data_IF_807205337804
#
_entry.id   IF_807205337804
#
_cell.length_a   1.000
_cell.length_b   1.000
_cell.length_c   1.000
_cell.angle_alpha   90.00
_cell.angle_beta   90.00
_cell.angle_gamma   90.00
#
_symmetry.space_group_name_H-M   'P 1'
#
loop_
_entity.id
_entity.type
_entity.pdbx_description
1 polymer ?
#
# COMPACT_ATOMS: atom_id res chain seq x y z
N UNK A 1 -5.28 6.30 -30.47
CA UNK A 1 -3.95 5.74 -29.30
C UNK A 1 -4.75 5.78 -28.00
N UNK A 2 -4.41 4.19 -28.00
CA UNK A 2 -4.67 3.60 -26.58
C UNK A 2 -3.60 3.40 -25.57
N UNK A 3 -4.10 4.16 -24.89
CA UNK A 3 -3.65 4.90 -23.25
C UNK A 3 -3.77 3.56 -22.36
N UNK A 4 -2.31 3.43 -21.40
CA UNK A 4 -2.83 2.10 -20.53
C UNK A 4 -4.12 2.39 -19.67
N UNK A 5 -5.08 1.88 -19.69
CA UNK A 5 -6.18 2.50 -19.06
C UNK A 5 -6.01 1.46 -17.49
N UNK A 6 -6.12 2.17 -16.12
CA UNK A 6 -5.84 1.78 -15.03
C UNK A 6 -7.11 1.74 -14.10
N UNK A 7 -7.50 -0.07 -13.45
CA UNK A 7 -8.44 0.05 -12.63
C UNK A 7 -7.77 0.23 -11.34
N UNK A 8 -8.62 0.46 -10.16
CA UNK A 8 -8.35 1.13 -9.09
C UNK A 8 -9.33 0.25 -8.05
N UNK A 9 -8.82 -0.26 -7.07
CA UNK A 9 -9.59 -1.35 -6.02
C UNK A 9 -9.70 -0.91 -4.90
N UNK A 10 -10.23 -0.31 -3.86
CA UNK A 10 -9.59 1.02 -2.78
C UNK A 10 -10.79 0.02 -2.03
N UNK A 11 -10.22 -0.59 -0.63
CA UNK A 11 -11.05 -0.36 0.53
C UNK A 11 -11.13 0.70 1.34
N UNK A 12 -12.74 0.99 1.34
CA UNK A 12 -12.50 2.48 2.30
C UNK A 12 -12.58 2.29 3.53
N UNK A 13 -12.76 1.03 4.01
CA UNK A 13 -12.27 0.79 5.35
C UNK A 13 -10.72 1.10 6.02
N UNK A 14 -10.02 0.25 5.04
CA UNK A 14 -8.48 0.11 5.37
C UNK A 14 -8.07 1.72 5.18
N UNK A 15 -8.45 2.59 4.03
CA UNK A 15 -7.66 3.61 3.68
C UNK A 15 -9.27 4.62 3.03
N UNK A 16 -9.60 5.14 4.34
CA UNK A 16 -10.55 6.14 4.15
C UNK A 16 -10.33 7.65 3.49
N UNK A 17 -11.05 8.18 2.99
CA UNK A 17 -11.02 9.46 2.63
C UNK A 17 -10.75 10.36 3.84
N UNK A 18 -9.40 11.00 3.52
CA UNK A 18 -9.53 11.81 4.96
C UNK A 18 -10.21 13.07 4.81
N UNK A 19 -10.89 13.56 6.31
CA UNK A 19 -11.90 14.03 6.67
C UNK A 19 -12.41 15.64 5.97
N UNK A 20 -10.52 16.16 5.53
CA UNK A 20 -10.54 17.47 4.86
C UNK A 20 -10.97 17.41 3.44
N UNK A 21 -11.06 15.94 2.60
CA UNK A 21 -11.63 15.52 1.65
C UNK A 21 -12.70 15.26 1.05
N UNK A 22 -13.08 15.34 -0.06
CA UNK A 22 -13.91 14.95 -0.86
C UNK A 22 -14.06 13.79 -1.92
N UNK A 23 -14.96 12.58 -2.50
CA UNK A 23 -14.69 12.28 -3.47
C UNK A 23 -14.18 12.31 -4.36
N UNK A 24 -14.67 13.57 -4.94
CA UNK A 24 -14.16 14.25 -5.89
C UNK A 24 -12.34 14.73 -6.71
N UNK A 25 -11.98 15.63 -5.16
CA UNK A 25 -10.94 15.96 -4.79
C UNK A 25 -10.07 14.13 -5.18
N UNK A 26 -10.39 13.41 -4.24
CA UNK A 26 -9.42 12.52 -4.26
C UNK A 26 -9.19 11.49 -5.11
N UNK A 27 -10.38 11.49 -6.01
CA UNK A 27 -10.76 11.06 -7.29
C UNK A 27 -9.31 11.45 -8.30
N UNK A 28 -9.60 12.66 -8.18
CA UNK A 28 -8.49 13.48 -9.38
C UNK A 28 -7.11 13.97 -8.50
N UNK A 29 -6.85 13.37 -7.48
CA UNK A 29 -5.99 13.10 -6.60
C UNK A 29 -5.05 12.13 -7.17
N UNK A 30 -6.00 10.53 -7.37
CA UNK A 30 -5.81 8.99 -7.11
C UNK A 30 -5.43 9.40 -8.84
N UNK A 31 -6.19 9.93 -10.11
CA UNK A 31 -5.79 9.66 -11.59
C UNK A 31 -4.84 10.78 -11.65
N UNK A 32 -4.16 11.95 -11.09
CA UNK A 32 -2.99 12.29 -11.40
C UNK A 32 -1.63 11.53 -11.32
N UNK A 33 -1.95 11.11 -9.48
CA UNK A 33 -0.85 10.25 -9.34
C UNK A 33 -0.37 8.77 -10.68
N UNK A 34 -1.38 8.39 -10.98
CA UNK A 34 -1.46 7.20 -12.31
C UNK A 34 -0.96 7.80 -13.12
N UNK A 35 -1.61 8.94 -14.07
CA UNK A 35 -1.11 9.90 -15.04
C UNK A 35 0.63 9.57 -14.69
N UNK A 36 0.49 10.27 -13.98
CA UNK A 36 2.53 10.32 -13.63
C UNK A 36 2.96 8.78 -13.41
N UNK A 37 2.81 8.19 -13.77
CA UNK A 37 3.32 6.74 -12.75
C UNK A 37 3.31 5.85 -14.30
N UNK A 38 2.21 6.84 -15.46
CA UNK A 38 2.66 6.08 -17.07
C UNK A 38 1.04 5.93 -17.26
N UNK A 39 -0.39 5.69 -16.91
CA UNK A 39 -1.49 5.24 -17.01
C UNK A 39 -2.11 6.55 -17.48
N UNK A 40 -2.01 6.85 -18.87
CA UNK A 40 -2.79 7.46 -19.41
C UNK A 40 -4.14 7.24 -20.21
N UNK A 41 -4.45 6.32 -19.76
CA UNK A 41 -5.55 5.65 -20.80
C UNK A 41 -6.98 6.21 -19.61
N UNK A 42 -7.91 5.52 -19.56
CA UNK A 42 -9.30 5.64 -19.24
C UNK A 42 -8.81 4.66 -17.62
N UNK A 43 -9.30 5.59 -16.11
CA UNK A 43 -9.37 5.10 -15.27
C UNK A 43 -10.78 4.82 -14.30
N UNK A 44 -10.69 3.64 -13.97
CA UNK A 44 -12.15 3.20 -13.31
C UNK A 44 -11.92 3.04 -11.60
N UNK A 45 -12.64 3.45 -11.05
CA UNK A 45 -12.39 3.33 -9.66
C UNK A 45 -13.67 2.65 -8.79
N UNK A 46 -13.20 1.49 -8.44
CA UNK A 46 -13.99 0.91 -7.86
C UNK A 46 -13.64 0.71 -6.33
N UNK A 47 -14.79 1.65 -5.13
CA UNK A 47 -14.59 1.46 -3.91
C UNK A 47 -15.41 0.60 -3.13
N UNK A 48 -14.82 0.03 -2.22
CA UNK A 48 -15.69 -1.23 -1.13
C UNK A 48 -15.75 -0.54 -0.23
N UNK A 49 -17.37 -0.66 0.21
CA UNK A 49 -17.27 -0.02 1.87
C UNK A 49 -17.86 -1.91 2.36
N UNK A 50 -17.87 -1.53 3.37
CA UNK A 50 -19.00 -2.28 4.44
C UNK A 50 -20.79 -2.49 4.35
N UNK A 51 -21.61 -3.23 4.55
CA UNK A 51 -22.52 -2.53 4.35
C UNK A 51 -23.24 -1.68 5.79
N UNK A 52 -22.71 -0.51 5.64
CA UNK A 52 -23.48 0.61 6.49
C UNK A 52 -24.58 1.32 5.52
N UNK A 53 -25.83 1.76 6.76
CA UNK A 53 -26.82 2.30 5.73
C UNK A 53 -26.26 3.91 4.70
N UNK A 54 -25.96 3.75 3.54
CA UNK A 54 -25.41 4.56 2.86
C UNK A 54 -26.79 5.64 2.44
N UNK A 55 -26.65 7.10 2.78
CA UNK A 55 -27.80 7.68 2.17
C UNK A 55 -27.47 7.62 0.34
N UNK A 56 -28.70 7.27 -0.56
CA UNK A 56 -28.92 7.61 -1.81
C UNK A 56 -28.11 9.01 -2.12
N UNK A 57 -28.03 10.10 -1.39
CA UNK A 57 -27.08 11.28 -1.89
C UNK A 57 -25.65 11.05 -1.51
N UNK A 58 -25.42 10.08 -0.22
CA UNK A 58 -23.72 9.62 -0.58
C UNK A 58 -23.28 8.86 -2.02
N UNK A 59 -24.10 8.11 -2.08
CA UNK A 59 -23.77 7.49 -3.42
C UNK A 59 -24.02 8.16 -4.58
N UNK A 60 -24.58 8.82 -4.75
CA UNK A 60 -24.90 10.05 -6.14
C UNK A 60 -23.34 10.79 -5.74
N UNK A 61 -22.94 10.97 -4.71
CA UNK A 61 -21.67 12.37 -4.51
C UNK A 61 -20.69 11.04 -5.05
N UNK A 62 -20.24 10.03 -4.39
CA UNK A 62 -19.19 8.82 -5.03
C UNK A 62 -19.52 8.90 -6.96
N UNK A 63 -20.84 8.58 -6.95
CA UNK A 63 -20.49 8.52 -8.91
C UNK A 63 -20.48 9.46 -9.50
N UNK A 64 -21.28 10.82 -9.28
CA UNK A 64 -20.52 11.94 -9.58
C UNK A 64 -19.22 12.60 -9.40
N UNK A 65 -18.73 12.14 -8.26
CA UNK A 65 -16.96 12.04 -8.99
C UNK A 65 -15.96 10.98 -9.48
N UNK A 66 -17.03 10.21 -10.27
CA UNK A 66 -16.34 9.12 -11.11
C UNK A 66 -15.75 7.82 -10.17
N UNK A 67 -16.78 7.44 -8.58
CA UNK A 67 -15.93 6.26 -8.03
C UNK A 67 -17.25 5.20 -8.00
N UNK A 68 -17.23 4.53 -8.29
CA UNK A 68 -18.21 3.32 -8.09
C UNK A 68 -18.02 2.57 -6.65
N UNK A 69 -19.50 2.90 -5.61
CA UNK A 69 -19.19 2.45 -4.59
C UNK A 69 -19.96 1.33 -4.19
N UNK A 70 -19.13 0.35 -4.19
CA UNK A 70 -19.85 -0.97 -4.10
C UNK A 70 -19.89 -1.83 -2.40
N UNK A 71 -20.95 -1.75 -1.91
CA UNK A 71 -21.55 -2.61 -0.45
C UNK A 71 -21.30 -3.24 -0.49
N UNK A 72 -20.47 -4.19 0.47
CA UNK A 72 -19.77 -5.43 0.38
C UNK A 72 -20.30 -6.20 1.72
N UNK A 73 -21.93 -6.61 1.70
CA UNK A 73 -23.07 -7.13 2.35
C UNK A 73 -22.17 -8.31 3.68
N UNK A 74 -22.32 -7.76 4.77
CA UNK A 74 -21.86 -8.99 5.93
C UNK A 74 -20.19 -9.85 5.92
N UNK A 75 -19.43 -9.78 6.82
CA UNK A 75 -18.51 -10.60 6.67
C UNK A 75 -17.33 -9.89 6.98
N UNK A 76 -17.20 -8.50 7.41
CA UNK A 76 -15.94 -8.05 7.98
C UNK A 76 -14.55 -7.73 6.73
N UNK A 77 -13.64 -7.47 6.88
CA UNK A 77 -12.22 -7.47 6.41
C UNK A 77 -12.02 -8.57 4.78
N UNK A 78 -12.33 -9.88 5.34
CA UNK A 78 -12.23 -11.23 4.69
C UNK A 78 -13.12 -10.98 3.53
N UNK A 79 -14.70 -10.93 3.91
CA UNK A 79 -15.21 -10.62 2.95
C UNK A 79 -15.12 -9.65 1.71
N UNK A 80 -15.06 -8.54 2.29
CA UNK A 80 -14.54 -6.94 1.60
C UNK A 80 -13.16 -7.73 0.47
N UNK A 81 -11.98 -7.97 1.18
CA UNK A 81 -11.13 -8.28 0.61
C UNK A 81 -10.74 -9.53 -0.45
N UNK A 82 -11.76 -10.44 -0.61
CA UNK A 82 -12.20 -11.63 -1.02
C UNK A 82 -12.95 -10.94 -2.50
N UNK A 83 -13.53 -10.29 -2.08
CA UNK A 83 -14.99 -9.62 -3.34
C UNK A 83 -13.85 -8.27 -4.25
N UNK A 84 -12.62 -7.44 -3.11
CA UNK A 84 -12.09 -6.80 -3.90
C UNK A 84 -11.34 -7.78 -4.85
N UNK A 85 -10.39 -9.02 -4.69
CA UNK A 85 -9.68 -10.02 -5.05
C UNK A 85 -10.04 -10.46 -6.64
N UNK A 86 -11.57 -10.70 -5.99
CA UNK A 86 -12.25 -11.47 -7.10
C UNK A 86 -12.82 -10.72 -8.85
N UNK A 87 -13.20 -9.45 -8.02
CA UNK A 87 -12.99 -7.94 -9.03
C UNK A 87 -11.70 -7.59 -9.96
N UNK A 88 -10.72 -7.93 -9.04
CA UNK A 88 -9.65 -7.95 -9.39
C UNK A 88 -8.69 -8.90 -10.52
N UNK A 89 -9.40 -10.13 -9.83
CA UNK A 89 -9.11 -11.18 -11.11
C UNK A 89 -9.63 -11.46 -12.39
N UNK A 90 -11.10 -10.98 -12.50
CA UNK A 90 -11.85 -10.70 -13.30
C UNK A 90 -11.89 -10.01 -14.49
N UNK A 91 -11.42 -8.72 -14.03
CA UNK A 91 -10.49 -7.41 -14.34
C UNK A 91 -9.62 -8.13 -15.60
N UNK A 92 -8.26 -9.15 -15.03
CA UNK A 92 -7.74 -9.98 -15.39
C UNK A 92 -7.88 -10.63 -16.67
N UNK A 93 -8.85 -10.88 -16.55
CA UNK A 93 -9.45 -12.08 -17.85
C UNK A 93 -9.79 -11.26 -19.20
N UNK A 94 -10.25 -9.98 -18.92
CA UNK A 94 -10.22 -8.71 -20.26
C UNK A 94 -9.23 -8.34 -20.64
N UNK A 95 -7.60 -9.00 -19.98
CA UNK A 95 -6.95 -8.25 -20.74
C UNK A 95 -6.34 -7.20 -20.04
N UNK A 96 -6.88 -6.62 -19.03
CA UNK A 96 -6.34 -5.57 -18.17
C UNK A 96 -5.06 -6.34 -17.44
N UNK A 97 -3.75 -5.01 -17.15
CA UNK A 97 -2.87 -5.65 -16.81
C UNK A 97 -2.10 -4.32 -15.28
N UNK A 98 -2.87 -3.74 -15.64
CA UNK A 98 -2.74 -2.58 -14.45
C UNK A 98 -3.38 -1.90 -13.55
N UNK A 99 -2.87 -2.47 -12.32
CA UNK A 99 -3.89 -2.00 -11.26
C UNK A 99 -3.52 -1.56 -9.99
N UNK A 100 -4.29 -0.31 -9.45
CA UNK A 100 -4.03 0.09 -8.56
C UNK A 100 -4.71 -0.34 -7.06
N UNK A 101 -4.32 -1.25 -6.37
CA UNK A 101 -4.70 -1.42 -4.84
C UNK A 101 -4.82 -0.37 -3.85
N UNK A 102 -5.72 -0.34 -3.40
CA UNK A 102 -6.00 0.91 -2.00
C UNK A 102 -6.51 -0.03 -1.00
N UNK A 103 -5.40 -0.80 -0.13
CA UNK A 103 -5.85 -1.30 1.20
C UNK A 103 -4.85 -1.52 2.05
N UNK A 104 -4.90 -1.82 3.10
CA UNK A 104 -4.28 -2.96 4.07
C UNK A 104 -3.97 -4.60 3.52
N UNK A 105 -2.94 -4.90 3.19
CA UNK A 105 -2.81 -6.74 2.51
C UNK A 105 -2.56 -7.06 3.72
N UNK A 106 -2.72 -7.65 4.74
CA UNK A 106 -2.46 -8.06 6.15
C UNK A 106 -2.45 -9.53 5.89
N UNK A 107 -3.59 -9.98 4.90
CA UNK A 107 -3.30 -11.20 4.66
C UNK A 107 -2.21 -12.38 4.11
N UNK A 108 -1.59 -13.24 4.46
CA UNK A 108 -0.75 -13.69 3.61
C UNK A 108 -0.89 -14.50 2.22
N UNK A 109 -2.15 -15.29 2.34
CA UNK A 109 -2.35 -15.49 1.14
C UNK A 109 -3.42 -14.67 -0.02
N UNK A 110 -3.20 -13.38 0.43
CA UNK A 110 -3.26 -12.16 -0.74
C UNK A 110 -1.99 -11.21 -1.24
N UNK A 111 -1.13 -11.57 -0.37
CA UNK A 111 0.11 -11.63 -0.79
C UNK A 111 1.03 -12.53 -2.04
N UNK A 112 0.27 -13.82 -1.53
CA UNK A 112 1.06 -14.32 -2.65
C UNK A 112 0.18 -14.92 -3.98
N UNK A 113 -0.86 -14.35 -3.87
CA UNK A 113 -1.81 -13.69 -5.09
C UNK A 113 -1.27 -12.70 -5.77
N UNK A 114 -0.90 -11.60 -5.05
CA UNK A 114 -0.44 -10.69 -5.49
C UNK A 114 1.12 -10.39 -6.29
N UNK A 115 2.03 -11.90 -5.37
CA UNK A 115 3.03 -12.40 -6.56
C UNK A 115 3.20 -12.95 -7.50
N UNK A 116 1.94 -13.96 -7.48
CA UNK A 116 1.44 -14.88 -8.46
C UNK A 116 1.04 -13.80 -9.88
N UNK A 117 0.46 -12.76 -9.54
CA UNK A 117 0.05 -11.87 -11.07
C UNK A 117 1.10 -10.83 -11.14
N UNK A 118 2.23 -10.79 -10.53
CA UNK A 118 3.21 -9.88 -10.85
C UNK A 118 4.13 -11.14 -11.83
N UNK A 119 4.49 -12.11 -11.38
CA UNK A 119 5.09 -12.76 -12.28
C UNK A 119 4.45 -13.43 -13.54
N UNK A 120 3.06 -13.42 -13.85
CA UNK A 120 2.21 -13.36 -15.15
C UNK A 120 2.24 -11.66 -15.70
N UNK A 121 3.00 -10.56 -15.37
CA UNK A 121 3.05 -9.31 -16.36
C UNK A 121 2.71 -8.57 -15.78
N UNK A 122 1.49 -8.76 -14.20
CA UNK A 122 0.39 -7.63 -14.40
C UNK A 122 1.15 -6.46 -13.34
N UNK A 123 1.17 -5.50 -13.67
CA UNK A 123 1.71 -3.90 -13.11
C UNK A 123 0.57 -3.86 -11.71
N UNK A 124 0.90 -4.05 -10.83
CA UNK A 124 0.27 -3.92 -8.99
C UNK A 124 0.97 -2.81 -8.89
N UNK A 125 0.05 -2.03 -8.46
CA UNK A 125 0.79 -0.74 -7.64
C UNK A 125 -0.25 -0.54 -6.52
N UNK A 126 0.56 -0.53 -5.34
CA UNK A 126 -0.46 -0.79 -3.74
C UNK A 126 -0.31 0.54 -3.00
N UNK A 127 -1.54 0.97 -2.37
CA UNK A 127 -1.04 2.00 -2.05
C UNK A 127 -1.60 1.30 -0.28
N UNK A 128 -0.82 1.47 0.73
CA UNK A 128 -1.00 1.14 2.41
C UNK A 128 -0.94 2.09 3.55
N UNK A 129 -1.74 1.94 4.50
CA UNK A 129 -1.43 2.96 5.30
C UNK A 129 0.11 3.50 5.78
N UNK A 130 0.11 4.21 6.42
CA UNK A 130 1.37 4.67 6.70
C UNK A 130 2.23 4.24 8.06
N UNK A 131 1.14 3.33 9.03
CA UNK A 131 1.69 2.60 10.08
C UNK A 131 2.20 0.74 10.02
N UNK A 132 1.51 0.75 8.43
CA UNK A 132 1.67 -0.63 8.06
C UNK A 132 2.50 -0.93 6.75
N UNK A 133 3.54 -0.93 7.48
CA UNK A 133 4.83 -0.55 6.63
C UNK A 133 5.40 -1.90 6.03
N UNK A 134 4.86 -2.36 4.44
CA UNK A 134 5.20 -3.89 3.47
C UNK A 134 6.59 -4.39 4.07
N UNK A 135 5.85 -5.55 4.81
CA UNK A 135 7.00 -6.51 5.00
C UNK A 135 7.77 -6.65 3.39
N UNK A 136 8.78 -7.59 3.64
CA UNK A 136 9.79 -7.84 2.52
C UNK A 136 9.20 -8.32 1.59
N UNK A 137 7.87 -8.95 1.83
CA UNK A 137 7.10 -10.55 0.83
C UNK A 137 6.13 -9.23 0.49
N UNK A 138 5.39 -7.91 0.32
CA UNK A 138 4.99 -7.15 -0.16
C UNK A 138 5.73 -6.54 -1.01
N UNK A 139 6.79 -6.10 -0.85
CA UNK A 139 7.68 -5.37 -1.66
C UNK A 139 8.00 -6.23 -2.65
N UNK A 140 8.10 -7.44 -2.49
CA UNK A 140 8.54 -8.81 -3.87
C UNK A 140 7.39 -9.03 -4.34
N UNK A 141 6.21 -8.59 -3.98
CA UNK A 141 4.99 -9.44 -5.05
C UNK A 141 4.61 -8.28 -5.88
N UNK A 142 4.63 -6.87 -5.86
CA UNK A 142 3.91 -5.88 -6.53
C UNK A 142 5.22 -5.02 -6.71
N UNK A 143 4.78 -4.05 -8.23
CA UNK A 143 5.46 -3.42 -8.89
C UNK A 143 6.09 -2.26 -7.85
N UNK A 144 4.66 -1.38 -7.95
CA UNK A 144 5.30 -0.49 -6.51
C UNK A 144 4.67 -0.15 -5.27
N UNK A 145 4.94 0.07 -4.18
CA UNK A 145 4.18 0.44 -2.58
C UNK A 145 4.31 1.75 -2.55
N UNK A 146 3.22 2.57 -2.59
CA UNK A 146 3.09 3.85 -2.37
C UNK A 146 2.54 3.71 -0.41
N UNK A 147 2.49 5.61 0.49
CA UNK A 147 1.52 5.69 1.29
C UNK A 147 -0.18 6.03 0.54
N UNK A 148 -0.59 5.76 1.25
CA UNK A 148 -2.08 5.93 0.93
C UNK A 148 -2.59 7.37 1.38
N UNK A 149 -1.65 7.89 2.38
CA UNK A 149 -2.10 9.07 2.69
C UNK A 149 -1.62 9.99 1.78
N UNK A 150 -0.78 10.28 1.15
CA UNK A 150 0.00 11.31 0.24
C UNK A 150 -0.76 10.87 -1.22
N UNK A 151 -0.90 9.73 -1.38
CA UNK A 151 -1.81 9.72 -2.68
C UNK A 151 -2.83 10.29 -2.19
N UNK A 152 -3.74 9.79 -1.35
CA UNK A 152 -5.29 10.33 -1.10
C UNK A 152 -5.86 11.83 -0.97
N UNK A 153 -4.25 12.59 -0.80
CA UNK A 153 -4.20 14.08 0.00
C UNK A 153 -4.10 14.90 -1.20
N UNK A 154 -2.52 14.30 -1.88
CA UNK A 154 -1.43 15.05 -2.61
C UNK A 154 -1.71 14.91 -4.08
N UNK A 155 -1.98 13.62 -4.52
CA UNK A 155 -1.72 12.89 -5.69
C UNK A 155 -0.34 13.17 -6.29
N UNK A 156 0.24 12.94 -5.08
CA UNK A 156 1.87 12.37 -5.25
C UNK A 156 2.03 11.78 -4.20
N UNK A 157 1.87 10.49 -4.20
CA UNK A 157 2.63 9.25 -3.39
C UNK A 157 4.11 8.99 -3.13
N UNK A 158 3.93 9.15 -1.64
CA UNK A 158 5.56 8.47 -1.13
C UNK A 158 6.16 7.12 -1.57
N UNK A 159 6.84 6.91 -3.02
CA UNK A 159 6.83 5.15 -3.09
C UNK A 159 7.73 5.31 -2.44
N UNK A 160 7.04 3.70 -1.21
CA UNK A 160 7.94 2.87 -0.41
C UNK A 160 8.96 2.04 -0.77
N UNK A 161 8.86 1.30 -1.80
CA UNK A 161 9.81 0.86 -2.71
C UNK A 161 11.38 1.49 -3.29
N UNK A 162 11.07 2.85 -2.97
CA UNK A 162 12.45 3.55 -3.42
C UNK A 162 12.87 3.92 -1.90
N UNK A 163 12.48 3.65 -0.62
CA UNK A 163 12.53 4.02 0.67
C UNK A 163 13.87 2.98 0.77
N UNK A 164 14.08 1.64 0.40
CA UNK A 164 14.75 0.75 1.03
C UNK A 164 16.31 0.93 0.63
N UNK A 165 17.21 0.91 1.71
CA UNK A 165 18.27 1.54 1.58
C UNK A 165 19.28 -0.06 1.08
N UNK A 166 19.59 0.07 0.20
CA UNK A 166 20.05 -1.62 -0.44
C UNK A 166 21.75 -1.21 0.06
N UNK A 167 22.24 -0.42 0.00
CA UNK A 167 23.76 -0.09 0.21
C UNK A 167 23.86 1.71 1.23
N UNK A 168 24.49 0.82 2.43
CA UNK A 168 24.34 1.63 3.70
C UNK A 168 25.81 1.94 3.77
N UNK A 169 26.94 1.92 2.35
CA UNK A 169 28.23 2.85 2.23
C UNK A 169 28.21 4.02 2.60
N UNK A 170 27.33 4.45 2.05
CA UNK A 170 26.80 5.94 1.61
C UNK A 170 26.20 7.17 2.89
N UNK A 171 26.47 6.31 3.85
CA UNK A 171 26.25 6.96 5.28
C UNK A 171 27.49 6.71 6.04
N UNK A 172 27.91 6.97 6.61
CA UNK A 172 29.21 7.54 7.26
C UNK A 172 29.05 7.50 8.89
N UNK A 173 27.47 7.89 9.07
CA UNK A 173 26.95 7.79 10.71
C UNK A 173 25.42 7.73 11.00
N UNK A 174 24.71 7.16 12.13
CA UNK A 174 23.61 7.25 12.18
C UNK A 174 22.99 8.69 12.01
N UNK A 175 23.33 9.53 12.02
CA UNK A 175 22.92 11.21 11.66
C UNK A 175 23.04 11.31 10.44
N UNK A 176 23.50 10.62 9.83
CA UNK A 176 23.19 10.87 7.99
C UNK A 176 21.86 10.30 7.99
N UNK A 177 21.35 8.83 8.13
CA UNK A 177 20.31 8.39 8.44
C UNK A 177 19.12 9.18 9.17
N UNK A 178 19.32 10.41 9.58
CA UNK A 178 18.31 11.06 9.87
C UNK A 178 18.11 11.92 9.13
N UNK A 179 19.06 12.49 8.25
CA UNK A 179 18.28 13.13 6.85
C UNK A 179 16.94 12.50 6.42
N UNK A 180 16.51 11.64 6.14
CA UNK A 180 15.67 10.68 5.28
C UNK A 180 14.20 10.46 6.36
N UNK A 181 14.40 11.34 7.06
CA UNK A 181 13.17 11.81 8.40
C UNK A 181 12.44 10.97 9.21
N UNK A 182 11.41 10.77 9.77
CA UNK A 182 10.65 10.10 10.94
C UNK A 182 10.01 8.97 10.38
N UNK A 183 9.32 9.52 9.52
CA UNK A 183 8.46 8.15 8.65
C UNK A 183 9.34 7.60 7.73
N UNK A 184 10.51 7.54 6.59
CA UNK A 184 11.53 6.95 6.13
C UNK A 184 12.02 6.27 6.70
N UNK A 185 12.32 6.39 7.80
CA UNK A 185 12.87 5.35 9.06
C UNK A 185 12.23 4.32 9.84
N UNK A 186 10.70 5.13 9.94
CA UNK A 186 9.85 3.92 10.63
C UNK A 186 9.90 3.05 9.18
N UNK A 187 9.31 3.25 8.02
CA UNK A 187 8.92 2.24 7.37
C UNK A 187 10.22 1.17 6.89
N UNK A 188 11.54 2.02 6.60
CA UNK A 188 12.31 0.89 6.78
C UNK A 188 12.75 -0.05 7.77
N UNK A 189 12.53 0.40 9.32
CA UNK A 189 12.83 -0.59 9.98
C UNK A 189 11.52 -1.85 9.66
N UNK A 190 10.66 -0.75 9.57
CA UNK A 190 9.14 -2.10 10.16
C UNK A 190 9.68 -3.03 8.49
N UNK A 191 9.88 -2.63 7.47
CA UNK A 191 10.13 -3.60 6.24
C UNK A 191 11.10 -4.67 6.64
N UNK A 192 11.88 -4.52 7.73
CA UNK A 192 13.07 -5.17 7.72
C UNK A 192 12.54 -6.37 9.12
N UNK A 193 11.56 -6.14 9.91
CA UNK A 193 10.64 -6.39 10.71
C UNK A 193 11.83 -6.38 11.89
N UNK A 194 12.17 -5.20 12.30
CA UNK A 194 13.13 -4.26 13.07
C UNK A 194 11.94 -3.40 13.87
N UNK A 195 12.45 -3.11 15.19
CA UNK A 195 11.27 -2.02 15.79
C UNK A 195 11.39 -0.99 15.95
N UNK A 196 10.31 0.17 15.08
CA UNK A 196 10.51 1.38 14.51
C UNK A 196 10.44 2.67 15.75
N UNK A 197 9.97 1.75 16.99
CA UNK A 197 9.44 2.70 17.77
C UNK A 197 10.71 3.71 18.36
N UNK A 198 10.29 5.21 19.15
CA UNK A 198 10.98 5.85 20.07
C UNK A 198 11.89 6.94 19.09
N UNK A 199 12.89 7.82 19.25
CA UNK A 199 13.30 9.23 18.87
C UNK A 199 13.59 9.15 17.25
N UNK A 200 13.50 9.77 16.71
CA UNK A 200 14.25 9.70 15.32
C UNK A 200 15.88 9.07 15.01
N UNK A 201 15.95 9.53 16.03
CA UNK A 201 17.93 8.98 16.43
C UNK A 201 18.15 7.71 16.85
N UNK A 202 17.43 7.30 17.93
CA UNK A 202 16.86 6.28 18.13
C UNK A 202 16.87 4.82 16.53
N UNK A 203 15.94 5.65 15.68
CA UNK A 203 15.39 4.99 14.79
C UNK A 203 16.20 4.55 13.59
N UNK A 204 17.45 5.97 13.78
CA UNK A 204 18.46 6.24 12.77
C UNK A 204 19.85 5.23 13.08
N UNK A 205 19.88 5.30 13.85
CA UNK A 205 21.20 4.32 15.00
C UNK A 205 20.95 2.74 14.95
N UNK A 206 19.16 2.41 14.94
CA UNK A 206 18.94 1.27 14.79
C UNK A 206 19.64 0.80 13.34
N UNK A 207 18.58 1.14 12.27
CA UNK A 207 18.86 1.07 11.24
C UNK A 207 20.45 1.09 10.53
N UNK A 208 21.49 1.62 11.30
CA UNK A 208 22.54 2.20 10.63
C UNK A 208 23.54 0.91 11.07
N UNK A 209 22.95 0.36 12.54
CA UNK A 209 23.33 -1.56 12.48
C UNK A 209 23.40 -2.36 11.69
N UNK A 210 22.96 -2.20 10.60
CA UNK A 210 23.03 -2.92 9.06
C UNK A 210 23.90 -2.70 8.52
N UNK A 211 24.54 -1.92 8.41
CA UNK A 211 25.93 -0.92 7.46
C UNK A 211 27.00 -2.59 7.80
N UNK A 212 27.39 -3.02 9.15
CA UNK A 212 28.23 -3.71 9.64
C UNK A 212 27.55 -5.45 9.98
N UNK A 213 26.30 -5.32 10.35
CA UNK A 213 25.52 -6.30 11.00
C UNK A 213 24.40 -6.86 9.80
N UNK A 214 24.79 -7.60 9.11
CA UNK A 214 23.50 -8.73 8.57
C UNK A 214 22.47 -8.89 9.76
N UNK A 215 20.98 -8.67 8.64
CA UNK A 215 19.98 -8.78 9.78
C UNK A 215 19.56 -9.99 10.66
N UNK A 216 19.94 -11.07 9.75
CA UNK A 216 20.16 -12.19 10.98
C UNK A 216 20.75 -12.55 12.26
N UNK A 217 21.66 -11.64 11.96
CA UNK A 217 22.64 -11.38 13.18
C UNK A 217 22.00 -10.09 14.26
N UNK A 218 21.17 -9.57 13.79
CA UNK A 218 21.03 -8.27 14.67
C UNK A 218 20.20 -9.00 16.14
N UNK A 219 20.68 -7.94 17.10
CA UNK A 219 20.17 -8.77 18.00
C UNK A 219 18.89 -8.81 18.51
N UNK A 220 18.06 -9.98 18.80
CA UNK A 220 16.67 -9.94 19.09
C UNK A 220 15.69 -8.84 19.77
N UNK A 221 16.18 -8.16 20.71
CA UNK A 221 15.82 -6.88 21.09
C UNK A 221 15.82 -6.20 20.44
N UNK A 222 16.01 -5.79 19.18
CA UNK A 222 15.81 -4.73 17.74
C UNK A 222 14.85 -5.02 17.26
N UNK A 223 14.26 -6.54 17.42
CA UNK A 223 13.36 -7.20 16.19
C UNK A 223 11.94 -7.09 17.04
N UNK A 224 11.04 -7.01 16.34
CA UNK A 224 9.66 -7.38 16.45
C UNK A 224 9.42 -8.65 16.89
N UNK A 225 8.70 -8.84 17.80
CA UNK A 225 8.71 -10.48 18.52
C UNK A 225 7.66 -11.06 17.34
N UNK A 226 8.03 -11.99 17.06
CA UNK A 226 7.28 -12.83 15.63
C UNK A 226 5.68 -13.17 16.45
N UNK A 227 4.90 -12.34 15.89
CA UNK A 227 3.62 -12.91 16.56
C UNK A 227 3.49 -14.30 15.72
N UNK A 228 3.27 -15.48 16.68
CA UNK A 228 3.36 -16.80 16.24
C UNK A 228 2.07 -16.99 14.81
N UNK A 229 2.18 -17.13 13.80
CA UNK A 229 0.90 -17.26 12.48
C UNK A 229 0.59 -18.91 13.22
N UNK A 230 -0.21 -19.27 13.80
CA UNK A 230 -1.23 -20.10 14.00
C UNK A 230 -0.18 -21.12 13.14
N UNK A 231 0.29 -22.44 13.66
CA UNK A 231 0.19 -23.94 12.51
C UNK A 231 -0.82 -24.62 12.61
N UNK A 232 -1.12 -24.26 11.18
CA UNK A 232 -2.13 -25.47 10.78
C UNK A 232 -1.85 -27.02 11.08
N UNK A 233 -2.11 -27.59 12.12
CA UNK A 233 -1.93 -28.78 12.19
C UNK A 233 -3.26 -29.22 11.35
#
# INVERSE_FOLDING_TARGET
>A
MSGNSGFVFWSLKDCPIPESLNPGSVCANIKKALEKKGFDGAVLIKAYCDNETFSDELFANYRDAGIDLLPVPAGGKTARDFKLMWDMLLCGVDNYKDFLLILDPLEAEFVNILFYLKVRGFNVILASPDDEVASESILRSVGSVWLSSSLLEQGNPDELSTIRITNFDNFNSPQDLEALGTVRLKIELQSRGMKCGGTLQGRAARLFLLKSTPLDKIPKKFLVKRKYVYKCS
#
